data_IF_048997805535
#
_entry.id   IF_048997805535
#
_cell.length_a   1.000
_cell.length_b   1.000
_cell.length_c   1.000
_cell.angle_alpha   90.00
_cell.angle_beta   90.00
_cell.angle_gamma   90.00
#
_symmetry.space_group_name_H-M   'P 1'
#
loop_
_entity.id
_entity.type
_entity.pdbx_description
1 polymer ?
#
# COMPACT_ATOMS: atom_id res chain seq x y z
N UNK A 1 24.26 17.74 -30.17
CA UNK A 1 23.85 16.49 -29.79
C UNK A 1 23.63 17.23 -28.39
N UNK A 2 22.00 17.02 -28.04
CA UNK A 2 21.64 17.64 -26.84
C UNK A 2 21.67 16.18 -25.68
N UNK A 3 22.56 16.35 -24.94
CA UNK A 3 22.09 15.60 -23.55
C UNK A 3 21.23 15.34 -22.66
N UNK A 4 19.73 15.25 -22.96
CA UNK A 4 18.82 14.99 -22.16
C UNK A 4 19.42 13.84 -21.00
N UNK A 5 19.78 14.23 -19.39
CA UNK A 5 19.69 13.51 -18.47
C UNK A 5 18.45 12.57 -17.95
N UNK A 6 18.59 11.17 -18.56
CA UNK A 6 17.30 10.29 -17.55
C UNK A 6 17.97 9.85 -16.61
N UNK A 7 16.66 10.60 -15.47
CA UNK A 7 16.70 10.44 -13.93
C UNK A 7 16.65 9.30 -13.80
N UNK A 8 16.54 8.26 -13.57
CA UNK A 8 16.44 6.71 -13.24
C UNK A 8 15.05 7.01 -11.29
N UNK A 9 13.55 7.17 -11.62
CA UNK A 9 13.12 7.34 -10.34
C UNK A 9 13.63 6.42 -9.80
N UNK A 10 13.68 6.24 -8.14
CA UNK A 10 13.76 4.79 -7.56
C UNK A 10 12.30 3.55 -7.42
N UNK A 11 11.90 3.07 -7.67
CA UNK A 11 10.72 2.03 -7.68
C UNK A 11 10.15 2.46 -6.52
N UNK A 12 8.45 2.62 -6.69
CA UNK A 12 7.83 2.70 -5.48
C UNK A 12 8.08 1.64 -4.45
N UNK A 13 7.43 1.37 -3.51
CA UNK A 13 7.56 0.47 -2.04
C UNK A 13 6.96 -0.50 -2.76
N UNK A 14 7.76 -2.08 -2.96
CA UNK A 14 7.56 -2.92 -2.51
C UNK A 14 5.97 -3.80 -2.13
N UNK A 15 5.27 -4.66 -2.10
CA UNK A 15 3.91 -4.94 -1.99
C UNK A 15 4.57 -5.75 -0.88
N UNK A 16 5.65 -6.46 -0.57
CA UNK A 16 6.14 -6.91 0.19
C UNK A 16 7.02 -5.95 1.27
N UNK A 17 7.47 -4.93 1.32
CA UNK A 17 7.64 -4.06 2.02
C UNK A 17 5.76 -3.18 2.75
N UNK A 18 5.28 -2.75 2.08
CA UNK A 18 4.10 -2.61 2.45
C UNK A 18 3.62 -3.68 3.67
N UNK A 19 3.86 -5.20 3.54
CA UNK A 19 3.21 -6.07 4.50
C UNK A 19 4.02 -6.01 5.93
N UNK A 20 5.63 -5.84 5.25
CA UNK A 20 6.12 -6.35 6.39
C UNK A 20 6.07 -4.88 7.14
N UNK A 21 6.32 -3.57 6.74
CA UNK A 21 5.58 -2.58 7.07
C UNK A 21 4.83 -2.61 8.54
N UNK A 22 3.46 -3.24 7.72
CA UNK A 22 2.28 -3.42 8.63
C UNK A 22 2.21 -4.10 9.73
N UNK A 23 3.33 -5.35 9.35
CA UNK A 23 3.26 -6.32 10.61
C UNK A 23 3.82 -5.99 11.54
N UNK A 24 4.98 -5.22 11.22
CA UNK A 24 5.95 -4.48 12.61
C UNK A 24 5.38 -3.29 13.23
N UNK A 25 4.10 -2.67 12.67
CA UNK A 25 3.24 -1.34 13.35
C UNK A 25 2.73 -2.43 14.62
N UNK A 26 2.72 -3.55 14.62
CA UNK A 26 2.09 -4.58 15.76
C UNK A 26 0.53 -3.92 15.62
N UNK A 27 -0.21 -3.59 14.33
CA UNK A 27 -1.79 -4.11 14.46
C UNK A 27 -2.07 -5.26 13.98
N UNK A 28 -3.40 -5.89 14.62
CA UNK A 28 -3.44 -6.86 14.92
C UNK A 28 -4.17 -7.77 13.31
N UNK A 29 -3.99 -8.28 12.84
CA UNK A 29 -4.51 -8.64 11.30
C UNK A 29 -5.93 -7.92 10.94
N UNK A 30 -7.00 -8.30 12.47
CA UNK A 30 -7.88 -7.57 12.32
C UNK A 30 -8.24 -6.05 12.69
N UNK A 31 -7.08 -5.86 12.96
CA UNK A 31 -7.45 -3.76 13.02
C UNK A 31 -7.44 -3.43 11.49
N UNK A 32 -6.45 -4.08 10.72
CA UNK A 32 -6.51 -3.80 9.55
C UNK A 32 -7.17 -3.63 8.33
N UNK A 33 -7.81 -5.28 8.69
CA UNK A 33 -9.24 -5.84 8.47
C UNK A 33 -10.23 -4.65 8.31
N UNK A 34 -10.48 -3.95 9.82
CA UNK A 34 -11.11 -2.87 9.87
C UNK A 34 -11.26 -1.57 9.81
N UNK A 35 -9.94 -1.02 9.49
CA UNK A 35 -10.00 0.18 8.82
C UNK A 35 -10.08 0.34 7.62
N UNK A 36 -9.72 -1.23 6.62
CA UNK A 36 -9.53 -1.27 5.19
C UNK A 36 -11.48 -1.47 4.62
N UNK A 37 -12.25 -1.65 6.06
CA UNK A 37 -13.39 -1.71 5.89
C UNK A 37 -14.06 -0.49 6.05
N UNK A 38 -13.70 -0.26 6.80
CA UNK A 38 -13.84 1.29 7.36
C UNK A 38 -14.06 2.55 5.97
N UNK A 39 -12.63 2.76 5.49
CA UNK A 39 -12.30 3.35 3.75
C UNK A 39 -12.85 2.94 2.69
N UNK A 40 -13.59 1.71 2.97
CA UNK A 40 -14.44 1.27 1.74
C UNK A 40 -15.84 1.61 2.36
N UNK A 41 -16.48 1.72 3.43
CA UNK A 41 -17.70 1.97 3.38
C UNK A 41 -17.96 3.62 3.28
N UNK A 42 -16.25 4.27 3.51
CA UNK A 42 -16.46 6.10 3.51
C UNK A 42 -16.44 5.78 1.66
N UNK A 43 -16.02 5.28 1.14
CA UNK A 43 -15.80 5.57 -0.54
C UNK A 43 -14.56 6.17 -0.89
N UNK A 44 -13.71 5.83 0.50
CA UNK A 44 -12.45 6.50 0.24
C UNK A 44 -11.69 5.37 -0.69
N UNK A 45 -11.76 4.08 -0.29
CA UNK A 45 -11.52 3.02 -1.29
C UNK A 45 -11.56 2.72 -2.66
N UNK A 46 -11.60 2.54 -3.57
CA UNK A 46 -11.93 1.94 -4.99
C UNK A 46 -11.38 0.69 -5.24
N UNK A 47 -11.18 0.02 -4.54
CA UNK A 47 -10.37 -1.34 -4.37
C UNK A 47 -11.34 -2.63 -4.44
N UNK A 48 -11.04 -4.27 -4.42
CA UNK A 48 -11.63 -5.09 -3.94
C UNK A 48 -10.58 -5.67 -2.85
N UNK A 49 -11.76 -5.80 -1.49
CA UNK A 49 -11.09 -6.58 -0.31
C UNK A 49 -11.18 -8.06 -1.02
N UNK A 50 -9.85 -8.26 -0.93
CA UNK A 50 -9.62 -10.29 -1.09
C UNK A 50 -8.91 -10.64 0.04
N UNK A 51 -9.94 -11.65 1.08
CA UNK A 51 -8.94 -12.06 1.86
C UNK A 51 -8.86 -13.62 1.75
N UNK A 52 -7.76 -14.36 1.38
CA UNK A 52 -7.23 -16.29 1.48
C UNK A 52 -7.02 -16.37 2.48
#
# INVERSE_FOLDING_TARGET
>A
VETNPMFLFDGGVSLDQLVDAVNAVGAAPGDLVAILEALKRAGALKAQLVVL
#
